data_IF_711164278804
#
_entry.id   IF_711164278804
#
_cell.length_a   1.000
_cell.length_b   1.000
_cell.length_c   1.000
_cell.angle_alpha   90.00
_cell.angle_beta   90.00
_cell.angle_gamma   90.00
#
_symmetry.space_group_name_H-M   'P 1'
#
loop_
_entity.id
_entity.type
_entity.pdbx_description
1 polymer ?
#
# COMPACT_ATOMS: atom_id res chain seq x y z
N UNK A 1 -37.11 -4.98 20.96
CA UNK A 1 -36.59 -3.73 21.43
C UNK A 1 -35.64 -3.83 20.20
N UNK A 2 -35.72 -3.71 18.41
CA UNK A 2 -35.31 -3.70 17.61
C UNK A 2 -36.28 -3.21 16.27
N UNK A 3 -37.38 -3.25 16.85
CA UNK A 3 -38.56 -2.97 15.68
C UNK A 3 -38.69 -1.60 15.23
N UNK A 4 -38.51 -0.53 15.98
CA UNK A 4 -37.73 0.69 15.72
C UNK A 4 -36.71 1.03 15.19
N UNK A 5 -35.85 -0.05 14.83
CA UNK A 5 -34.61 0.51 14.00
C UNK A 5 -34.88 0.17 12.31
N UNK A 6 -35.57 -0.41 12.41
CA UNK A 6 -35.85 -0.86 10.41
C UNK A 6 -37.14 0.24 10.24
N UNK A 7 -37.94 0.79 11.16
CA UNK A 7 -38.90 1.61 10.98
C UNK A 7 -37.84 3.37 10.18
N UNK A 8 -36.23 2.99 10.52
CA UNK A 8 -35.85 4.06 10.23
C UNK A 8 -34.48 4.45 8.98
N UNK A 9 -34.86 2.97 8.15
CA UNK A 9 -34.04 2.78 7.39
C UNK A 9 -35.07 3.46 6.03
N UNK A 10 -36.40 3.92 6.23
CA UNK A 10 -37.56 3.68 4.95
C UNK A 10 -37.91 5.24 4.44
N UNK A 11 -37.43 5.97 6.43
CA UNK A 11 -37.86 7.30 6.00
C UNK A 11 -39.17 7.96 6.44
N UNK A 12 -39.84 6.84 6.89
CA UNK A 12 -41.56 7.07 7.89
C UNK A 12 -41.50 6.98 9.26
N UNK A 13 -40.41 6.55 10.00
CA UNK A 13 -40.67 6.10 11.48
C UNK A 13 -40.00 7.18 12.35
N UNK A 14 -40.85 7.76 13.65
CA UNK A 14 -40.07 8.60 14.47
C UNK A 14 -39.07 8.03 15.58
N UNK A 15 -38.01 8.66 15.26
CA UNK A 15 -36.71 7.61 16.14
C UNK A 15 -36.99 7.63 17.74
N UNK A 16 -37.63 6.06 17.87
CA UNK A 16 -37.42 5.44 18.99
C UNK A 16 -35.64 5.04 19.85
N UNK A 17 -34.98 5.92 19.73
CA UNK A 17 -33.15 5.79 20.42
C UNK A 17 -32.24 7.14 20.18
N UNK A 18 -31.49 6.77 20.94
CA UNK A 18 -30.34 7.60 20.91
C UNK A 18 -29.85 7.58 19.74
N UNK A 19 -30.08 8.93 18.87
CA UNK A 19 -28.45 9.11 17.38
C UNK A 19 -27.48 9.34 18.54
N UNK A 20 -26.48 8.35 18.30
CA UNK A 20 -25.17 8.65 18.51
C UNK A 20 -24.46 9.07 17.65
N UNK A 21 -23.83 10.08 17.18
CA UNK A 21 -22.64 10.72 16.20
C UNK A 21 -21.17 10.23 16.71
N UNK A 22 -20.84 9.52 16.35
CA UNK A 22 -19.46 8.65 16.79
C UNK A 22 -18.53 9.97 16.02
N UNK A 23 -17.65 10.33 17.14
CA UNK A 23 -16.74 11.76 16.74
C UNK A 23 -16.07 11.34 15.54
N UNK A 24 -14.54 12.08 14.66
CA UNK A 24 -13.72 11.83 14.09
C UNK A 24 -12.39 11.02 14.63
N UNK A 25 -12.85 10.89 15.77
CA UNK A 25 -11.41 10.35 16.77
C UNK A 25 -11.81 8.65 17.02
N UNK A 26 -13.20 8.46 16.70
CA UNK A 26 -13.46 6.75 16.13
C UNK A 26 -12.84 6.90 14.75
N UNK A 27 -11.21 5.84 14.70
CA UNK A 27 -10.56 5.29 13.79
C UNK A 27 -11.40 4.49 13.25
N UNK A 28 -11.20 4.12 11.91
CA UNK A 28 -12.32 3.67 10.70
C UNK A 28 -13.51 4.49 10.47
N UNK A 29 -14.71 5.03 11.55
CA UNK A 29 -15.57 5.86 11.40
C UNK A 29 -15.84 6.30 10.18
N UNK A 30 -16.94 6.80 10.12
CA UNK A 30 -17.08 7.43 8.58
C UNK A 30 -16.57 9.17 8.79
N UNK A 31 -16.77 9.49 9.72
CA UNK A 31 -16.19 11.39 10.38
C UNK A 31 -14.64 10.81 10.15
N UNK A 32 -14.08 10.15 10.80
CA UNK A 32 -12.63 9.85 10.49
C UNK A 32 -11.89 9.76 9.16
N UNK A 33 -12.96 8.83 8.63
CA UNK A 33 -11.85 9.11 6.69
C UNK A 33 -12.15 9.99 6.39
N UNK A 34 -13.68 10.77 6.87
CA UNK A 34 -13.96 12.11 5.91
C UNK A 34 -12.97 13.84 6.64
N UNK A 35 -12.81 13.22 7.49
CA UNK A 35 -11.68 14.09 7.89
C UNK A 35 -10.05 14.00 7.48
N UNK A 36 -9.71 12.90 7.43
CA UNK A 36 -8.30 11.96 6.84
C UNK A 36 -8.37 12.69 5.31
N UNK A 37 -9.49 12.34 4.70
CA UNK A 37 -9.96 13.03 3.69
C UNK A 37 -9.62 14.39 3.18
N UNK A 38 -10.39 15.34 3.94
CA UNK A 38 -10.08 16.51 4.03
C UNK A 38 -8.53 16.76 4.05
N UNK A 39 -7.85 16.36 5.44
CA UNK A 39 -6.42 16.78 5.47
C UNK A 39 -5.74 16.51 4.37
N UNK A 40 -5.76 15.41 4.17
CA UNK A 40 -5.18 15.14 2.31
C UNK A 40 -4.94 15.91 1.49
N UNK A 41 -7.04 15.88 1.26
CA UNK A 41 -6.95 17.29 0.07
C UNK A 41 -6.29 18.53 0.37
N UNK A 42 -6.17 19.21 1.76
CA UNK A 42 -5.71 20.58 2.39
C UNK A 42 -4.11 20.33 1.93
N UNK A 43 -3.85 19.52 2.13
CA UNK A 43 -2.10 18.60 1.65
C UNK A 43 -1.73 19.23 0.54
N UNK A 44 -2.39 18.25 -0.48
CA UNK A 44 -2.18 18.73 -1.98
C UNK A 44 -2.86 20.02 -2.38
N UNK A 45 -3.55 20.47 -1.69
CA UNK A 45 -4.22 21.96 -2.25
C UNK A 45 -2.91 23.39 -2.03
N UNK A 46 -2.31 22.99 -0.36
CA UNK A 46 -1.20 23.44 0.14
C UNK A 46 0.13 23.34 -1.09
N UNK A 47 0.62 21.85 -0.93
CA UNK A 47 1.69 21.81 -1.75
C UNK A 47 2.05 21.50 -2.80
N UNK A 48 0.83 21.36 -3.79
CA UNK A 48 0.63 20.88 -4.80
C UNK A 48 0.40 19.28 -4.98
N UNK A 49 1.37 18.86 -6.06
CA UNK A 49 0.95 17.79 -6.57
C UNK A 49 1.62 16.69 -5.45
N UNK A 50 1.07 15.20 -5.68
CA UNK A 50 1.84 14.16 -5.10
C UNK A 50 2.84 13.51 -5.94
N UNK A 51 3.99 13.29 -5.65
CA UNK A 51 4.70 12.90 -6.50
C UNK A 51 5.63 11.50 -6.71
N UNK A 52 5.91 10.88 -5.49
CA UNK A 52 6.60 9.48 -5.01
C UNK A 52 4.88 9.21 -4.53
N UNK A 53 4.85 7.63 -4.88
CA UNK A 53 3.66 6.52 -4.05
C UNK A 53 4.79 5.41 -4.02
N UNK A 54 4.82 4.99 -2.61
CA UNK A 54 5.65 3.99 -2.30
C UNK A 54 4.73 2.76 -1.31
N UNK A 55 4.71 1.82 -2.03
CA UNK A 55 4.36 0.57 -1.22
C UNK A 55 5.10 -0.24 -0.25
N UNK A 56 5.23 -0.28 0.75
CA UNK A 56 5.96 -1.31 1.65
C UNK A 56 5.17 -2.53 1.91
N UNK A 57 5.18 -3.89 2.00
CA UNK A 57 4.81 -4.86 2.62
C UNK A 57 5.61 -5.48 3.22
N UNK A 58 5.15 -5.63 4.36
CA UNK A 58 6.15 -6.22 5.85
C UNK A 58 6.94 -7.48 5.42
N UNK A 59 8.17 -7.96 5.86
CA UNK A 59 9.00 -9.19 6.14
C UNK A 59 8.91 -9.98 6.78
N UNK A 60 8.21 -11.28 6.82
CA UNK A 60 8.45 -11.92 7.98
C UNK A 60 9.57 -12.69 8.19
N UNK A 61 10.30 -12.54 7.50
CA UNK A 61 12.12 -13.10 7.74
C UNK A 61 12.80 -12.06 7.83
N UNK A 62 12.25 -11.05 8.46
CA UNK A 62 13.00 -10.05 9.02
C UNK A 62 13.87 -10.59 10.75
N UNK A 63 14.95 -10.06 10.60
CA UNK A 63 15.96 -10.96 11.61
C UNK A 63 15.06 -10.51 13.26
N UNK A 64 14.83 -9.48 13.45
CA UNK A 64 13.71 -9.06 14.63
C UNK A 64 13.00 -9.74 14.79
N UNK A 65 11.84 -10.65 13.56
CA UNK A 65 10.76 -11.71 13.98
C UNK A 65 11.56 -13.07 14.00
N UNK A 66 12.61 -13.41 13.38
CA UNK A 66 12.96 -14.90 13.26
C UNK A 66 13.53 -14.99 14.61
N UNK A 67 14.59 -14.29 15.15
CA UNK A 67 15.37 -13.98 16.49
C UNK A 67 14.37 -14.56 17.28
N UNK A 68 13.40 -14.15 17.66
CA UNK A 68 11.80 -14.16 18.57
C UNK A 68 11.17 -15.74 17.88
N UNK A 69 11.19 -16.32 17.29
CA UNK A 69 10.31 -17.42 17.21
C UNK A 69 11.31 -18.74 17.70
N UNK A 70 10.57 -19.42 18.10
CA UNK A 70 10.91 -20.70 18.46
C UNK A 70 10.36 -22.08 17.86
N UNK A 71 11.09 -23.14 17.80
CA UNK A 71 10.91 -24.12 17.22
C UNK A 71 10.31 -24.50 16.03
N UNK A 72 9.12 -24.74 15.74
CA UNK A 72 8.34 -24.43 14.55
C UNK A 72 7.08 -23.46 14.24
N UNK A 73 7.54 -22.75 15.55
CA UNK A 73 6.43 -21.16 15.74
C UNK A 73 6.58 -20.49 14.19
N UNK A 74 5.48 -19.97 13.72
CA UNK A 74 5.92 -19.11 12.53
C UNK A 74 5.42 -17.23 13.26
N UNK A 75 5.39 -16.34 12.13
CA UNK A 75 4.90 -15.31 12.30
C UNK A 75 3.58 -14.86 12.72
N UNK A 76 2.81 -16.00 11.99
CA UNK A 76 1.35 -15.30 11.76
C UNK A 76 0.61 -16.04 13.29
N UNK A 77 1.69 -17.11 14.13
CA UNK A 77 1.33 -17.29 15.74
C UNK A 77 1.51 -15.72 16.87
N UNK A 78 2.44 -14.89 15.97
CA UNK A 78 2.97 -14.38 16.91
C UNK A 78 2.22 -12.93 15.68
N UNK A 79 1.03 -11.97 16.23
CA UNK A 79 0.97 -10.91 15.07
C UNK A 79 1.30 -9.72 16.26
N UNK A 80 1.52 -9.95 17.08
CA UNK A 80 1.76 -8.40 18.03
C UNK A 80 3.39 -8.39 17.17
N UNK A 81 3.86 -9.71 17.54
CA UNK A 81 5.45 -8.88 17.09
C UNK A 81 6.07 -8.38 15.39
N UNK A 82 4.54 -8.99 14.77
CA UNK A 82 4.55 -8.53 13.21
C UNK A 82 4.51 -7.32 13.43
N UNK A 83 3.44 -6.39 13.99
CA UNK A 83 2.42 -5.43 13.84
C UNK A 83 3.78 -4.58 14.61
N UNK A 84 4.42 -4.84 15.97
CA UNK A 84 5.47 -3.79 16.43
C UNK A 84 6.87 -3.86 15.48
N UNK A 85 7.07 -4.95 15.00
CA UNK A 85 8.56 -4.59 13.75
C UNK A 85 7.89 -3.46 12.34
N UNK A 86 6.49 -4.19 12.36
CA UNK A 86 6.09 -3.06 11.01
C UNK A 86 6.37 -1.81 11.51
N UNK A 87 5.84 -1.68 12.95
CA UNK A 87 5.74 -0.39 12.97
C UNK A 87 7.29 0.66 13.34
N UNK A 88 8.27 -0.36 13.87
CA UNK A 88 9.68 0.36 13.74
C UNK A 88 10.28 0.39 12.86
N UNK A 89 10.46 -0.42 11.64
CA UNK A 89 10.95 -0.30 10.31
C UNK A 89 9.89 1.09 9.53
N UNK A 90 8.67 0.70 9.91
CA UNK A 90 7.91 2.46 8.88
C UNK A 90 8.36 3.40 9.96
N UNK A 91 8.73 3.48 11.21
CA UNK A 91 9.08 4.66 11.77
C UNK A 91 10.27 4.77 11.39
N UNK A 92 11.42 4.51 11.14
CA UNK A 92 12.69 4.44 10.54
C UNK A 92 12.65 4.63 9.22
N UNK A 93 12.13 4.03 8.26
CA UNK A 93 11.53 4.63 7.08
C UNK A 93 11.18 6.09 7.41
N UNK A 94 9.82 6.79 7.98
CA UNK A 94 9.66 7.56 7.56
C UNK A 94 10.72 8.80 7.91
N UNK A 95 11.73 8.63 8.79
CA UNK A 95 12.76 9.19 9.49
C UNK A 95 13.73 9.04 8.25
N UNK A 96 13.93 8.27 7.29
CA UNK A 96 14.78 7.82 6.04
C UNK A 96 14.32 8.62 5.07
N UNK A 97 13.23 8.84 4.61
CA UNK A 97 12.46 9.73 3.97
C UNK A 97 12.64 11.04 4.22
N UNK A 98 12.10 11.22 5.32
CA UNK A 98 11.99 12.62 5.97
C UNK A 98 12.95 13.93 6.51
N UNK A 99 14.07 12.87 7.33
CA UNK A 99 14.75 13.76 7.77
C UNK A 99 16.13 13.36 6.94
N UNK A 100 16.31 12.07 6.34
CA UNK A 100 17.78 12.02 6.14
C UNK A 100 17.09 11.85 4.63
N UNK A 101 16.39 12.24 3.52
CA UNK A 101 16.11 13.00 2.65
C UNK A 101 16.31 11.65 1.64
N UNK A 102 16.43 11.13 1.62
CA UNK A 102 16.63 9.74 1.03
C UNK A 102 16.55 9.31 -0.10
N UNK A 103 15.31 10.32 -0.75
CA UNK A 103 14.24 10.26 -1.86
C UNK A 103 14.53 11.78 -2.13
N UNK A 104 15.26 12.59 -1.43
CA UNK A 104 14.50 13.94 -1.76
C UNK A 104 13.98 15.01 -1.03
N UNK A 105 13.98 16.21 -0.69
CA UNK A 105 13.16 17.21 0.30
C UNK A 105 11.97 16.83 0.32
N UNK A 106 11.52 16.29 1.31
CA UNK A 106 9.67 16.18 1.58
C UNK A 106 9.20 17.55 2.23
N UNK A 107 8.04 17.98 1.05
CA UNK A 107 7.69 18.70 2.57
C UNK A 107 6.04 18.21 3.23
N UNK A 108 5.78 17.49 2.01
CA UNK A 108 4.21 16.75 3.31
C UNK A 108 4.21 14.82 2.79
N UNK A 109 3.58 14.25 3.63
CA UNK A 109 3.45 12.98 3.48
C UNK A 109 2.02 12.42 4.12
N UNK A 110 1.49 11.65 3.53
CA UNK A 110 0.53 10.88 4.03
C UNK A 110 0.76 9.73 3.40
N UNK A 111 0.18 8.46 4.73
CA UNK A 111 0.24 7.33 4.88
C UNK A 111 -0.45 5.96 5.60
N UNK A 112 -1.04 5.16 4.80
CA UNK A 112 -2.31 4.48 5.38
C UNK A 112 -1.99 3.16 5.70
N UNK A 113 -2.04 2.21 6.39
CA UNK A 113 -1.74 0.86 6.53
C UNK A 113 -2.73 -0.05 6.31
N UNK A 114 -2.33 -0.97 5.02
CA UNK A 114 -4.03 -2.09 4.81
C UNK A 114 -3.40 -3.32 5.26
N UNK A 115 -4.27 -3.51 6.70
CA UNK A 115 -4.70 -5.03 6.88
C UNK A 115 -5.01 -6.11 6.00
N UNK A 116 -4.39 -7.05 5.61
CA UNK A 116 -5.21 -7.95 4.63
C UNK A 116 -5.26 -9.22 5.21
N UNK A 117 -6.83 -9.59 5.60
CA UNK A 117 -6.91 -11.02 6.00
C UNK A 117 -6.13 -12.54 5.64
N UNK A 118 -5.69 -12.14 4.59
CA UNK A 118 -4.65 -13.12 4.29
C UNK A 118 -3.14 -12.80 3.68
N UNK A 119 -2.93 -11.70 4.06
CA UNK A 119 -1.95 -11.03 3.80
C UNK A 119 -0.81 -10.65 5.16
N UNK A 120 0.30 -10.27 4.12
CA UNK A 120 1.47 -9.46 5.29
C UNK A 120 0.67 -7.75 5.35
N UNK A 121 1.00 -7.23 6.23
CA UNK A 121 0.17 -5.68 6.73
C UNK A 121 1.07 -5.00 4.84
N UNK A 122 0.68 -3.58 4.69
CA UNK A 122 0.78 -3.09 3.70
C UNK A 122 0.97 -1.47 4.26
N UNK A 123 2.34 -1.13 3.79
CA UNK A 123 2.36 1.11 4.12
C UNK A 123 2.06 1.21 3.02
N UNK A 124 0.85 2.24 2.31
CA UNK A 124 0.46 2.99 1.51
C UNK A 124 0.89 4.35 1.75
N UNK A 125 2.07 5.09 1.25
CA UNK A 125 2.75 6.15 1.61
C UNK A 125 2.61 6.74 0.06
N UNK A 126 2.50 8.32 0.24
CA UNK A 126 2.12 9.16 -0.74
C UNK A 126 3.21 10.53 0.09
N UNK A 127 4.20 10.95 -1.08
CA UNK A 127 4.94 11.95 -0.68
C UNK A 127 4.85 13.16 -1.25
N UNK A 128 4.74 14.23 -1.02
CA UNK A 128 4.77 15.87 -1.62
C UNK A 128 6.52 16.47 -1.79
N UNK A 129 7.12 16.31 -2.26
CA UNK A 129 8.46 16.78 -2.74
C UNK A 129 8.50 18.19 -3.18
N UNK A 130 9.28 18.89 -2.68
CA UNK A 130 10.20 20.55 -2.90
C UNK A 130 10.52 20.40 -4.13
N UNK A 131 10.26 20.96 -5.22
CA UNK A 131 10.55 21.50 -6.51
C UNK A 131 11.96 21.26 -7.17
N UNK A 132 12.88 21.58 -6.04
CA UNK A 132 14.32 21.39 -6.30
C UNK A 132 14.18 19.68 -5.97
N UNK A 133 13.53 18.55 -5.57
CA UNK A 133 13.73 17.46 -5.21
C UNK A 133 12.72 16.36 -6.74
N UNK A 134 11.89 17.44 -7.20
CA UNK A 134 10.97 16.81 -8.70
C UNK A 134 11.91 15.99 -9.34
N UNK A 135 11.91 14.95 -10.26
CA UNK A 135 12.46 14.44 -11.31
C UNK A 135 12.27 15.04 -12.40
N UNK A 136 12.98 15.64 -12.87
CA UNK A 136 12.81 16.57 -14.01
C UNK A 136 13.17 16.21 -15.50
N UNK A 137 14.45 15.03 -15.43
CA UNK A 137 14.85 14.49 -16.60
C UNK A 137 14.81 12.49 -16.49
N UNK A 138 14.71 11.99 -17.68
CA UNK A 138 14.74 10.69 -17.70
C UNK A 138 15.82 10.06 -16.67
N UNK A 139 17.41 10.80 -16.73
CA UNK A 139 18.29 9.99 -15.77
C UNK A 139 17.35 10.42 -14.37
N UNK A 140 16.96 11.30 -13.86
CA UNK A 140 16.42 11.71 -12.68
C UNK A 140 15.64 10.76 -11.89
N UNK A 141 14.62 10.53 -12.74
CA UNK A 141 13.61 9.13 -12.53
C UNK A 141 14.64 7.33 -12.65
N UNK A 142 15.63 7.46 -13.59
CA UNK A 142 16.34 6.33 -13.13
C UNK A 142 17.01 6.14 -12.48
N UNK A 143 17.79 6.87 -11.56
CA UNK A 143 18.25 7.35 -10.83
C UNK A 143 17.25 6.79 -9.13
N UNK A 144 16.28 7.26 -9.44
CA UNK A 144 15.06 7.16 -8.66
C UNK A 144 14.32 5.84 -8.57
N UNK A 145 13.99 5.20 -10.04
CA UNK A 145 13.14 4.13 -10.10
C UNK A 145 13.88 3.21 -11.06
N UNK A 146 14.04 2.10 -10.50
CA UNK A 146 14.73 1.01 -11.44
C UNK A 146 13.54 0.03 -11.55
N UNK A 147 13.60 -0.86 -12.82
CA UNK A 147 12.28 -1.66 -13.11
C UNK A 147 13.21 -2.91 -13.75
N UNK A 148 14.34 -3.44 -13.88
CA UNK A 148 15.36 -3.84 -14.37
C UNK A 148 15.76 -5.15 -12.98
N UNK A 149 16.26 -6.30 -13.89
CA UNK A 149 17.11 -7.44 -12.51
C UNK A 149 18.51 -6.97 -12.38
N UNK A 150 18.83 -6.81 -11.30
CA UNK A 150 19.83 -6.58 -11.21
C UNK A 150 21.00 -7.51 -11.44
N UNK A 151 22.37 -6.82 -12.34
CA UNK A 151 23.39 -7.84 -12.82
C UNK A 151 23.72 -8.72 -11.04
N UNK A 152 23.85 -9.87 -12.17
CA UNK A 152 24.33 -10.86 -10.44
C UNK A 152 25.68 -10.97 -10.16
N UNK A 153 26.55 -10.92 -10.74
CA UNK A 153 28.07 -10.41 -10.42
C UNK A 153 28.46 -9.49 -9.92
N UNK A 154 27.79 -7.90 -10.14
CA UNK A 154 28.21 -7.02 -9.63
C UNK A 154 27.58 -6.19 -8.33
N UNK A 155 26.16 -6.77 -8.59
CA UNK A 155 24.79 -6.31 -7.58
C UNK A 155 24.46 -7.49 -6.94
N UNK A 156 24.94 -8.60 -6.23
CA UNK A 156 24.56 -10.25 -6.08
C UNK A 156 23.91 -10.18 -5.05
N UNK A 157 23.86 -9.15 -4.22
CA UNK A 157 23.35 -9.08 -3.08
C UNK A 157 21.88 -8.36 -3.61
N UNK A 158 21.55 -7.37 -4.35
CA UNK A 158 20.33 -6.70 -4.79
C UNK A 158 19.30 -7.37 -5.63
N UNK A 159 20.15 -8.48 -6.60
CA UNK A 159 19.73 -9.29 -7.30
C UNK A 159 19.04 -10.65 -6.18
N UNK A 160 19.70 -10.93 -5.00
CA UNK A 160 18.55 -12.15 -4.08
C UNK A 160 17.65 -11.13 -3.63
N UNK A 161 17.32 -10.00 -3.61
CA UNK A 161 16.56 -9.19 -3.13
C UNK A 161 15.34 -9.06 -3.99
N UNK A 162 15.72 -9.03 -4.80
CA UNK A 162 14.71 -8.23 -6.18
C UNK A 162 13.92 -9.82 -7.14
N UNK A 163 14.92 -10.75 -7.01
CA UNK A 163 14.32 -12.21 -7.29
C UNK A 163 13.52 -12.74 -6.68
N UNK A 164 13.51 -12.22 -5.04
CA UNK A 164 12.32 -12.65 -3.67
C UNK A 164 11.58 -11.97 -3.92
N UNK A 165 11.61 -10.29 -4.09
CA UNK A 165 10.52 -9.80 -3.75
C UNK A 165 9.61 -8.71 -4.11
N UNK A 166 10.18 -8.38 -5.64
CA UNK A 166 9.87 -7.33 -6.78
C UNK A 166 9.52 -8.28 -8.22
N UNK A 167 9.18 -9.18 -8.29
CA UNK A 167 8.46 -10.09 -9.22
C UNK A 167 6.74 -10.39 -8.97
N UNK A 168 6.65 -9.51 -10.49
CA UNK A 168 4.88 -9.59 -10.57
C UNK A 168 4.90 -10.93 -10.65
N UNK A 169 3.81 -11.36 -10.18
CA UNK A 169 3.57 -12.77 -10.65
C UNK A 169 2.71 -13.09 -11.67
N UNK A 170 3.29 -14.21 -12.30
CA UNK A 170 2.27 -14.66 -13.77
C UNK A 170 1.03 -14.58 -13.54
N UNK A 171 0.86 -13.30 -15.12
CA UNK A 171 -0.28 -13.09 -14.79
C UNK A 171 -1.63 -13.77 -16.31
N UNK A 172 -2.04 -14.58 -15.50
CA UNK A 172 -2.02 -15.60 -17.04
C UNK A 172 -3.81 -16.06 -16.95
N UNK A 173 -4.71 -16.42 -18.22
CA UNK A 173 -6.17 -16.56 -17.80
C UNK A 173 -6.32 -17.33 -16.85
N UNK A 174 -7.29 -17.00 -16.18
CA UNK A 174 -7.97 -17.29 -14.85
C UNK A 174 -6.78 -17.30 -13.39
N UNK A 175 -5.63 -16.11 -13.81
CA UNK A 175 -5.16 -16.10 -12.05
C UNK A 175 -6.05 -15.00 -11.74
N UNK A 176 -5.73 -14.43 -10.14
CA UNK A 176 -6.78 -13.97 -9.44
C UNK A 176 -6.90 -12.51 -9.90
N UNK A 177 -5.59 -12.24 -10.94
CA UNK A 177 -4.99 -10.94 -11.30
C UNK A 177 -5.81 -10.97 -12.80
N UNK A 178 -6.51 -11.68 -13.48
CA UNK A 178 -6.52 -11.24 -14.93
C UNK A 178 -8.46 -10.95 -14.90
N UNK A 179 -8.72 -10.11 -15.47
CA UNK A 179 -10.03 -9.87 -15.70
C UNK A 179 -9.92 -10.26 -17.29
N UNK A 180 -11.53 -9.50 -17.38
CA UNK A 180 -11.94 -9.86 -19.09
C UNK A 180 -10.99 -8.94 -19.92
N UNK A 181 -9.78 -7.81 -19.75
CA UNK A 181 -9.52 -7.09 -20.47
C UNK A 181 -8.05 -7.67 -20.34
N UNK A 182 -7.53 -8.42 -19.78
CA UNK A 182 -6.27 -9.19 -19.65
C UNK A 182 -5.62 -8.38 -17.82
N UNK A 183 -4.41 -8.93 -17.77
CA UNK A 183 -3.93 -8.28 -16.67
C UNK A 183 -4.58 -7.46 -16.25
N UNK A 184 -5.03 -7.39 -15.18
CA UNK A 184 -5.50 -5.96 -14.03
C UNK A 184 -4.30 -4.89 -13.74
N UNK A 185 -2.99 -5.28 -13.80
CA UNK A 185 -1.97 -4.62 -13.85
C UNK A 185 -1.28 -4.46 -15.19
N UNK A 186 -1.51 -5.04 -16.29
CA UNK A 186 -0.43 -4.90 -17.33
C UNK A 186 0.45 -5.62 -17.59
N UNK A 187 0.94 -6.74 -16.88
CA UNK A 187 1.69 -7.16 -16.72
C UNK A 187 1.66 -8.64 -17.28
N UNK A 188 2.64 -9.32 -18.21
CA UNK A 188 4.29 -8.52 -18.47
C UNK A 188 4.06 -7.15 -18.94
N UNK A 189 5.00 -5.98 -18.44
CA UNK A 189 5.07 -5.12 -18.78
C UNK A 189 5.70 -4.84 -20.30
N UNK A 190 5.83 -3.73 -21.46
CA UNK A 190 6.28 -4.48 -22.44
C UNK A 190 7.46 -3.82 -22.30
N UNK A 191 8.81 -4.24 -23.24
CA UNK A 191 9.96 -3.87 -23.24
C UNK A 191 10.18 -2.07 -23.58
N UNK A 192 11.03 -1.52 -23.00
CA UNK A 192 11.34 -0.29 -22.98
C UNK A 192 13.02 -0.06 -22.74
N UNK A 193 13.77 0.18 -24.33
CA UNK A 193 15.17 0.70 -23.98
C UNK A 193 15.81 1.69 -23.20
N UNK A 194 14.83 2.82 -23.46
CA UNK A 194 14.87 3.88 -22.28
C UNK A 194 13.50 4.53 -22.02
N UNK A 195 13.68 5.25 -20.29
CA UNK A 195 12.61 5.82 -19.72
C UNK A 195 12.23 7.11 -20.41
N UNK A 196 10.40 6.73 -20.83
CA UNK A 196 9.79 7.73 -21.43
C UNK A 196 8.77 8.20 -20.66
N UNK A 197 8.38 9.98 -20.39
CA UNK A 197 7.77 10.83 -19.27
C UNK A 197 6.63 10.77 -20.68
N UNK A 198 5.29 10.37 -20.51
CA UNK A 198 4.28 10.20 -20.98
C UNK A 198 3.23 11.59 -20.09
N UNK A 199 2.67 12.51 -20.82
CA UNK A 199 1.91 13.64 -20.35
C UNK A 199 0.59 13.28 -19.35
N UNK A 200 0.03 12.36 -19.81
CA UNK A 200 -0.87 11.59 -18.57
C UNK A 200 -1.37 10.40 -18.22
N UNK A 201 0.02 9.36 -18.15
CA UNK A 201 0.39 8.41 -17.23
C UNK A 201 1.38 8.48 -16.81
N UNK A 202 1.56 7.23 -16.06
CA UNK A 202 3.02 7.12 -15.08
C UNK A 202 3.98 7.11 -16.14
N UNK A 203 5.09 7.11 -15.52
CA UNK A 203 6.36 7.13 -16.31
C UNK A 203 6.57 5.46 -16.92
N UNK A 204 7.30 5.19 -18.54
CA UNK A 204 7.06 3.99 -18.61
C UNK A 204 8.54 3.52 -18.79
N UNK A 205 8.83 3.00 -17.53
CA UNK A 205 10.52 2.83 -17.36
C UNK A 205 10.87 2.13 -18.11
N UNK A 206 12.22 1.96 -18.08
CA UNK A 206 13.28 1.29 -18.88
C UNK A 206 13.09 0.14 -18.55
N UNK A 207 12.97 -1.35 -19.41
CA UNK A 207 13.24 -2.24 -19.26
C UNK A 207 13.56 -2.95 -20.67
N UNK A 208 15.01 -3.43 -20.26
CA UNK A 208 15.43 -3.43 -21.45
C UNK A 208 15.40 -5.10 -21.68
N UNK A 209 15.42 -6.03 -22.85
CA UNK A 209 16.05 -7.21 -23.47
C UNK A 209 17.20 -7.97 -22.84
N UNK A 210 17.40 -7.85 -21.77
CA UNK A 210 19.24 -8.25 -21.33
C UNK A 210 19.41 -8.93 -20.28
N UNK A 211 18.01 -9.36 -19.53
CA UNK A 211 18.40 -10.31 -18.39
C UNK A 211 17.10 -11.12 -17.91
N UNK A 212 17.27 -12.41 -17.92
CA UNK A 212 16.07 -12.86 -17.37
C UNK A 212 16.89 -14.17 -16.18
N UNK A 213 16.13 -15.05 -15.38
CA UNK A 213 16.55 -16.24 -14.31
C UNK A 213 15.22 -17.25 -14.18
N UNK A 214 15.03 -18.27 -13.93
CA UNK A 214 14.39 -19.48 -13.64
C UNK A 214 13.93 -19.21 -12.17
N UNK A 215 12.38 -19.23 -12.35
CA UNK A 215 12.38 -19.93 -10.86
C UNK A 215 10.66 -20.61 -11.02
N UNK A 216 11.14 -21.96 -10.83
CA UNK A 216 10.43 -22.48 -11.03
C UNK A 216 9.72 -23.20 -12.45
N UNK A 217 9.01 -22.95 -12.69
CA UNK A 217 8.47 -23.27 -14.06
C UNK A 217 8.79 -22.13 -14.84
N UNK A 218 8.70 -20.55 -14.70
CA UNK A 218 8.55 -19.78 -15.20
C UNK A 218 9.55 -18.89 -15.30
N UNK A 219 10.17 -18.34 -16.71
CA UNK A 219 11.08 -17.49 -17.12
C UNK A 219 10.92 -16.17 -16.75
N UNK A 220 11.16 -15.41 -15.84
CA UNK A 220 10.68 -14.09 -15.31
C UNK A 220 11.99 -13.08 -16.24
N UNK A 221 11.51 -12.19 -16.11
CA UNK A 221 12.04 -10.81 -17.18
C UNK A 221 12.31 -9.44 -16.45
N UNK A 222 12.98 -8.39 -17.20
CA UNK A 222 12.59 -7.23 -16.77
C UNK A 222 11.30 -6.92 -17.29
N UNK A 223 10.06 -7.30 -17.81
CA UNK A 223 8.91 -7.37 -17.46
C UNK A 223 8.28 -7.48 -16.36
N UNK A 224 8.58 -8.27 -15.65
CA UNK A 224 7.81 -8.75 -14.45
C UNK A 224 8.20 -8.57 -13.72
N UNK A 225 9.45 -7.18 -13.32
CA UNK A 225 9.86 -6.40 -12.33
C UNK A 225 9.15 -5.69 -11.81
N UNK A 226 8.43 -5.16 -10.50
CA UNK A 226 7.96 -4.48 -10.01
C UNK A 226 9.19 -3.21 -10.02
N UNK A 227 8.55 -1.96 -10.16
CA UNK A 227 9.47 -1.03 -10.03
C UNK A 227 9.94 -0.93 -8.77
N UNK A 228 11.09 0.01 -8.54
CA UNK A 228 11.74 -0.25 -6.92
C UNK A 228 13.00 0.64 -6.95
N UNK A 229 13.34 1.33 -5.50
CA UNK A 229 14.18 1.86 -5.14
C UNK A 229 15.50 1.04 -4.88
N UNK A 230 16.91 0.99 -5.07
CA UNK A 230 17.90 0.11 -4.85
C UNK A 230 17.94 0.47 -3.32
N UNK A 231 18.10 1.22 -3.04
CA UNK A 231 18.24 2.05 -1.28
C UNK A 231 17.24 1.17 -0.54
N UNK A 232 16.09 0.99 -0.74
CA UNK A 232 14.72 1.07 0.45
C UNK A 232 14.94 -0.72 0.59
N UNK A 233 15.26 -1.38 -1.21
CA UNK A 233 15.28 -3.09 -0.63
C UNK A 233 16.73 -3.52 0.09
N UNK A 234 17.86 -2.67 -0.18
CA UNK A 234 19.18 -2.90 0.32
C UNK A 234 19.08 -2.47 1.96
N UNK A 235 18.40 -1.78 1.86
CA UNK A 235 17.96 -0.97 3.90
C UNK A 235 16.80 -2.01 4.42
N UNK A 236 15.71 -2.21 3.82
CA UNK A 236 14.34 -2.56 4.22
C UNK A 236 14.26 -4.54 4.03
N UNK A 237 14.70 -5.11 3.11
CA UNK A 237 15.05 -6.11 2.19
C UNK A 237 13.64 -7.24 2.45
N UNK A 238 12.93 -6.00 1.95
CA UNK A 238 11.02 -6.79 1.52
C UNK A 238 10.65 -5.75 0.16
N UNK A 239 9.46 -6.33 -0.19
CA UNK A 239 8.56 -6.02 -1.23
C UNK A 239 8.55 -4.64 -1.47
N UNK A 240 9.46 -3.86 -1.66
CA UNK A 240 9.11 -2.17 -1.79
C UNK A 240 8.69 -1.39 -3.29
N UNK A 241 7.44 -1.66 -3.84
CA UNK A 241 7.09 -0.57 -4.68
C UNK A 241 7.10 0.79 -4.59
N UNK A 242 8.06 1.24 -5.84
CA UNK A 242 8.10 3.33 -5.72
C UNK A 242 7.75 3.17 -7.16
N UNK A 243 6.63 3.98 -7.15
CA UNK A 243 6.16 4.56 -8.97
C UNK A 243 5.91 6.33 -8.51
N UNK A 244 6.42 6.83 -9.55
CA UNK A 244 6.03 8.25 -9.69
C UNK A 244 4.47 8.77 -10.45
N UNK A 245 3.75 8.76 -9.40
CA UNK A 245 2.20 9.07 -10.23
C UNK A 245 2.43 10.15 -11.10
N UNK A 246 1.76 10.16 -11.78
CA UNK A 246 1.29 11.34 -13.18
C UNK A 246 -0.03 12.06 -12.59
N UNK A 247 -0.59 13.24 -13.32
CA UNK A 247 -1.42 14.05 -12.79
C UNK A 247 -2.71 13.70 -11.89
N UNK A 248 -3.66 13.67 -12.51
CA UNK A 248 -5.47 13.44 -11.73
C UNK A 248 -4.96 12.11 -11.00
N UNK A 249 -4.39 10.98 -11.46
CA UNK A 249 -3.78 9.80 -11.04
C UNK A 249 -3.79 9.32 -9.47
N UNK A 250 -2.35 10.54 -9.62
CA UNK A 250 -2.43 10.66 -8.29
C UNK A 250 -3.10 10.56 -6.92
N UNK A 251 -3.99 11.95 -7.68
CA UNK A 251 -5.23 12.44 -6.42
C UNK A 251 -6.31 11.11 -6.32
N UNK A 252 -6.60 10.45 -6.97
CA UNK A 252 -7.85 9.42 -7.53
C UNK A 252 -6.98 8.14 -6.57
N UNK A 253 -5.60 7.69 -6.74
CA UNK A 253 -5.18 7.27 -5.93
C UNK A 253 -4.54 7.11 -4.27
N UNK A 254 -4.45 8.61 -3.85
CA UNK A 254 -4.65 9.15 -2.47
C UNK A 254 -5.93 9.06 -2.15
N UNK A 255 -7.44 9.11 -3.12
CA UNK A 255 -8.59 9.03 -2.39
C UNK A 255 -8.94 7.10 -2.33
N UNK A 256 -8.43 6.65 -3.13
CA UNK A 256 -8.70 5.17 -3.31
C UNK A 256 -8.21 4.50 -1.72
N UNK A 257 -7.14 4.56 -1.15
CA UNK A 257 -6.87 4.72 0.03
C UNK A 257 -7.10 4.90 1.41
N UNK A 258 -7.08 5.96 1.63
CA UNK A 258 -7.59 7.08 2.55
C UNK A 258 -9.01 6.62 2.71
N UNK A 259 -10.27 6.64 1.14
CA UNK A 259 -11.21 6.08 1.67
C UNK A 259 -11.68 4.59 1.32
N UNK A 260 -11.16 3.45 1.48
CA UNK A 260 -10.92 2.29 0.82
C UNK A 260 -12.36 1.81 1.71
N UNK A 261 -11.48 2.62 2.96
CA UNK A 261 -13.04 2.08 4.03
C UNK A 261 -12.08 0.29 5.05
N UNK A 262 -12.76 0.17 5.97
CA UNK A 262 -12.01 -1.73 6.40
C UNK A 262 -12.96 -2.72 5.29
N UNK A 263 -11.78 -3.51 6.23
CA UNK A 263 -12.93 -4.79 5.85
C UNK A 263 -13.83 -4.98 6.37
N UNK A 264 -15.40 -5.36 5.69
CA UNK A 264 -16.25 -5.25 6.58
C UNK A 264 -17.62 -6.98 6.60
N UNK A 265 -17.73 -7.40 7.72
CA UNK A 265 -18.90 -8.60 7.28
C UNK A 265 -19.76 -8.24 7.30
N UNK A 266 -21.11 -8.46 7.00
CA UNK A 266 -22.35 -8.77 7.20
C UNK A 266 -22.43 -10.11 7.93
N UNK A 267 -23.29 -10.45 8.64
CA UNK A 267 -23.20 -11.15 9.67
C UNK A 267 -25.39 -11.76 9.73
N UNK A 268 -25.59 -12.68 8.84
CA UNK A 268 -27.23 -12.33 9.10
C UNK A 268 -27.43 -12.62 10.53
N UNK A 269 -28.53 -12.67 11.14
CA UNK A 269 -29.25 -13.03 12.05
C UNK A 269 -30.87 -13.19 11.76
N UNK A 270 -30.47 -14.65 12.21
CA UNK A 270 -31.67 -15.73 11.83
C UNK A 270 -33.17 -15.59 12.70
N UNK A 271 -33.61 -14.52 12.48
CA UNK A 271 -35.07 -14.38 12.80
C UNK A 271 -35.92 -13.71 11.57
N UNK A 272 -36.51 -15.13 10.82
CA UNK A 272 -37.52 -15.33 10.12
C UNK A 272 -37.65 -13.95 8.81
N UNK A 273 -36.82 -13.21 8.58
CA UNK A 273 -36.53 -12.05 7.26
C UNK A 273 -35.52 -11.85 6.83
N UNK A 274 -35.42 -12.56 5.68
CA UNK A 274 -34.07 -13.14 5.04
C UNK A 274 -33.03 -11.43 4.29
N UNK A 275 -34.29 -10.76 4.12
CA UNK A 275 -33.67 -9.12 3.45
C UNK A 275 -33.69 -8.50 4.77
N UNK A 276 -33.87 -8.65 5.86
CA UNK A 276 -33.67 -7.20 7.00
C UNK A 276 -33.05 -7.66 8.25
N UNK A 277 -32.79 -8.83 8.12
CA UNK A 277 -31.71 -8.86 9.70
C UNK A 277 -30.26 -9.16 9.40
N UNK A 278 -29.69 -8.16 9.32
CA UNK A 278 -28.07 -8.22 9.19
C UNK A 278 -27.58 -7.44 9.73
N UNK A 279 -26.15 -7.79 10.58
CA UNK A 279 -25.11 -7.10 11.26
C UNK A 279 -23.99 -6.42 10.58
N UNK A 280 -23.57 -5.76 9.96
CA UNK A 280 -22.64 -4.82 9.36
C UNK A 280 -21.52 -4.65 10.35
N UNK A 281 -20.66 -5.39 10.62
CA UNK A 281 -19.63 -5.34 11.41
C UNK A 281 -18.37 -4.88 10.60
N UNK A 282 -17.35 -4.31 11.48
CA UNK A 282 -15.90 -4.55 10.73
C UNK A 282 -15.22 -5.39 11.45
N UNK A 283 -14.49 -6.20 10.72
CA UNK A 283 -13.36 -7.23 10.65
C UNK A 283 -12.19 -6.36 11.72
N UNK A 284 -11.79 -6.95 12.24
CA UNK A 284 -10.13 -6.58 12.99
C UNK A 284 -9.43 -7.57 13.11
N UNK A 285 -8.88 -7.89 12.01
CA UNK A 285 -7.62 -9.10 11.62
C UNK A 285 -6.97 -8.86 13.21
N UNK A 286 -5.45 -10.02 14.15
CA UNK A 286 -4.96 -10.21 15.16
C UNK A 286 -4.01 -9.16 14.59
N UNK A 287 -3.29 -8.70 13.90
CA UNK A 287 -1.88 -7.83 13.67
C UNK A 287 -2.60 -6.25 13.65
N UNK A 288 -4.00 -6.01 13.12
CA UNK A 288 -4.51 -4.52 12.79
C UNK A 288 -4.98 -4.49 14.32
N UNK A 289 -5.28 -5.65 15.59
CA UNK A 289 -6.28 -4.91 16.76
C UNK A 289 -4.83 -5.00 17.76
N UNK A 290 -3.16 -5.36 17.05
CA UNK A 290 -2.18 -5.30 17.83
C UNK A 290 -1.27 -3.82 17.36
N UNK A 291 -1.88 -3.43 16.48
CA UNK A 291 -1.00 -2.50 15.90
C UNK A 291 -1.96 -0.79 16.48
N UNK A 292 -0.90 -0.37 17.86
CA UNK A 292 -1.82 0.98 18.30
C UNK A 292 -0.88 2.04 17.64
N UNK A 293 -2.14 2.79 17.05
CA UNK A 293 -1.67 3.78 16.20
C UNK A 293 -1.95 5.00 16.96
N UNK A 294 -0.44 5.10 17.69
CA UNK A 294 -0.31 5.94 18.69
C UNK A 294 0.12 7.33 17.76
N UNK A 295 -0.06 7.88 16.68
CA UNK A 295 0.08 8.72 15.88
C UNK A 295 -1.05 8.69 15.09
N UNK A 296 -1.60 10.15 14.14
CA UNK A 296 -2.43 10.12 13.17
C UNK A 296 -2.02 10.00 12.05
N UNK A 297 -2.56 9.28 11.38
CA UNK A 297 -2.44 9.42 9.54
C UNK A 297 -1.57 10.47 8.75
N UNK A 298 -1.85 11.16 8.90
CA UNK A 298 -1.52 12.81 8.60
C UNK A 298 -0.61 13.54 9.47
N UNK A 299 1.02 13.19 8.98
CA UNK A 299 1.42 14.06 9.88
C UNK A 299 2.62 15.52 8.96
N UNK A 300 1.78 16.62 9.35
CA UNK A 300 2.61 17.70 8.70
C UNK A 300 3.92 17.96 9.44
N UNK A 301 4.83 18.39 8.55
CA UNK A 301 5.62 18.98 8.98
C UNK A 301 5.83 20.45 9.00
#
# INVERSE_FOLDING_TARGET
MYQGLTETLDGEGDVNGKKIVLPSTFIGGPRAMTQLYQDAMALVKHFRRPLLFIKITENPKWPEIQATLKGNETPSNHPHLVARVLQFNLNVLLQDLTVNKHLGTVLSYVYEIEFQKRGLPHAHIIMILADSSIPKTVRDIDALVCAEIPNQEQENHLFSIVTKTMLYAPCEEGSHFWTNCGCKWGYPKPYAAETSISNDAYPVYCRRQASSFECGSHVYTNQDIIPYKKYLLLRYQCHANVAIPYGIKALKYLYKYICKGEDRSALDLEENDETNSFVNGRYIGPSEGNYHPRTNNVLLK
#
